data_IF_468246210440
#
_entry.id   IF_468246210440
#
_cell.length_a   1.000
_cell.length_b   1.000
_cell.length_c   1.000
_cell.angle_alpha   90.00
_cell.angle_beta   90.00
_cell.angle_gamma   90.00
#
_symmetry.space_group_name_H-M   'P 1'
#
loop_
_entity.id
_entity.type
_entity.pdbx_description
1 polymer ?
#
# COMPACT_ATOMS: atom_id res chain seq x y z
N UNK A 1 -88.35 -39.66 -8.91
CA UNK A 1 -86.89 -39.68 -8.73
C UNK A 1 -86.41 -38.16 -8.39
N UNK A 2 -85.94 -37.74 -6.82
CA UNK A 2 -86.00 -36.32 -6.72
C UNK A 2 -84.78 -35.51 -7.38
N UNK A 3 -84.66 -34.92 -7.76
CA UNK A 3 -83.12 -33.82 -7.98
C UNK A 3 -83.01 -33.10 -6.77
N UNK A 4 -81.87 -34.14 -6.26
CA UNK A 4 -81.04 -33.05 -5.11
C UNK A 4 -80.60 -31.38 -5.77
N UNK A 5 -81.30 -30.96 -5.68
CA UNK A 5 -80.98 -29.71 -5.29
C UNK A 5 -79.82 -29.87 -4.45
N UNK A 6 -78.31 -29.21 -4.86
CA UNK A 6 -77.53 -28.72 -4.19
C UNK A 6 -77.48 -27.72 -3.61
N UNK A 7 -77.94 -26.92 -2.40
CA UNK A 7 -77.76 -26.17 -1.31
C UNK A 7 -76.62 -25.39 -1.75
N UNK A 8 -76.68 -24.36 -2.04
CA UNK A 8 -75.76 -23.45 -1.85
C UNK A 8 -75.14 -23.05 -0.01
N UNK A 9 -74.33 -23.89 0.24
CA UNK A 9 -74.13 -23.49 1.94
C UNK A 9 -73.36 -22.43 1.62
N UNK A 10 -73.80 -20.81 2.38
CA UNK A 10 -73.23 -19.62 2.11
C UNK A 10 -71.37 -20.36 3.36
N UNK A 11 -70.45 -20.43 2.32
CA UNK A 11 -69.23 -21.19 3.24
C UNK A 11 -68.67 -19.99 4.36
N UNK A 12 -68.88 -19.93 5.59
CA UNK A 12 -68.45 -18.97 6.61
C UNK A 12 -67.17 -19.19 6.82
N UNK A 13 -66.72 -17.86 6.20
CA UNK A 13 -65.30 -17.56 6.59
C UNK A 13 -64.67 -17.75 8.10
N UNK A 14 -63.86 -18.17 8.32
CA UNK A 14 -62.60 -18.20 9.87
C UNK A 14 -62.54 -16.32 9.97
N UNK A 15 -63.53 -16.29 10.69
CA UNK A 15 -63.25 -14.15 10.48
C UNK A 15 -61.75 -13.99 11.99
N UNK A 16 -61.74 -15.00 13.06
CA UNK A 16 -60.58 -14.81 13.57
C UNK A 16 -59.58 -14.77 12.98
N UNK A 17 -59.42 -16.07 12.00
CA UNK A 17 -57.99 -16.44 11.50
C UNK A 17 -57.86 -15.27 10.25
N UNK A 18 -59.10 -14.59 9.70
CA UNK A 18 -58.77 -14.01 9.00
C UNK A 18 -58.37 -12.37 9.53
N UNK A 19 -58.75 -11.86 10.38
CA UNK A 19 -58.48 -10.69 11.34
C UNK A 19 -57.32 -10.88 11.58
N UNK A 20 -56.91 -11.85 11.88
CA UNK A 20 -55.58 -12.24 12.85
C UNK A 20 -54.02 -11.76 11.38
N UNK A 21 -54.75 -12.50 10.43
CA UNK A 21 -53.73 -12.09 9.34
C UNK A 21 -53.75 -10.87 8.84
N UNK A 22 -55.08 -10.04 8.51
CA UNK A 22 -54.61 -8.93 8.22
C UNK A 22 -54.36 -7.61 9.14
N UNK A 23 -54.50 -7.91 10.75
CA UNK A 23 -53.54 -7.38 11.38
C UNK A 23 -52.52 -7.21 11.27
N UNK A 24 -51.41 -8.58 10.95
CA UNK A 24 -49.90 -8.95 10.99
C UNK A 24 -49.68 -7.97 9.53
N UNK A 25 -50.65 -7.74 8.46
CA UNK A 25 -50.07 -7.35 7.06
C UNK A 25 -50.45 -5.74 7.09
N UNK A 26 -50.73 -5.08 7.74
CA UNK A 26 -51.32 -3.88 7.31
C UNK A 26 -50.35 -3.07 7.09
N UNK A 27 -49.67 -2.44 6.26
CA UNK A 27 -48.73 -1.20 5.75
C UNK A 27 -48.70 -0.31 6.93
N UNK A 28 -47.76 0.39 7.54
CA UNK A 28 -47.28 1.72 7.76
C UNK A 28 -48.46 2.47 7.38
N UNK A 29 -48.83 2.72 6.34
CA UNK A 29 -49.22 3.99 5.71
C UNK A 29 -50.81 3.61 5.90
N UNK A 30 -50.99 1.79 6.24
CA UNK A 30 -52.82 1.92 6.21
C UNK A 30 -52.87 1.88 7.96
N UNK A 31 -51.77 1.53 8.33
CA UNK A 31 -51.82 1.75 10.15
C UNK A 31 -52.31 3.22 10.43
N UNK A 32 -51.78 4.26 10.16
CA UNK A 32 -51.92 5.22 10.00
C UNK A 32 -53.00 6.28 9.34
N UNK A 33 -53.10 5.58 8.83
CA UNK A 33 -54.83 5.85 8.17
C UNK A 33 -55.92 5.39 9.13
N UNK A 34 -56.12 4.16 9.47
CA UNK A 34 -56.68 3.67 10.65
C UNK A 34 -56.58 4.52 11.53
N UNK A 35 -55.36 4.70 12.25
CA UNK A 35 -54.80 5.23 13.15
C UNK A 35 -55.58 6.70 13.66
N UNK A 36 -55.94 7.51 12.40
CA UNK A 36 -56.75 8.49 11.88
C UNK A 36 -57.94 8.60 12.02
N UNK A 37 -58.58 7.63 12.00
CA UNK A 37 -60.45 7.18 12.20
C UNK A 37 -60.44 6.91 13.72
N UNK A 38 -60.11 5.94 13.98
CA UNK A 38 -59.87 5.31 15.17
C UNK A 38 -59.50 5.93 15.98
N UNK A 39 -58.43 6.56 16.03
CA UNK A 39 -57.86 7.16 17.71
C UNK A 39 -57.61 6.89 18.71
N UNK A 40 -56.42 5.72 18.07
CA UNK A 40 -56.15 5.05 19.64
C UNK A 40 -55.52 6.09 20.61
N UNK A 41 -55.93 5.61 21.72
CA UNK A 41 -54.85 6.31 22.72
C UNK A 41 -53.51 5.99 23.21
N UNK A 42 -52.48 6.46 22.74
CA UNK A 42 -51.15 6.79 23.25
C UNK A 42 -50.47 7.54 23.53
N UNK A 43 -49.77 7.35 25.10
CA UNK A 43 -49.33 8.89 26.06
C UNK A 43 -48.27 8.87 25.24
N UNK A 44 -48.54 10.34 25.74
CA UNK A 44 -47.70 11.40 24.62
C UNK A 44 -48.06 11.82 23.57
N UNK A 45 -48.66 11.42 22.86
CA UNK A 45 -49.72 11.91 21.62
C UNK A 45 -50.84 12.17 21.66
N UNK A 46 -51.34 13.29 21.28
CA UNK A 46 -52.10 14.10 20.93
C UNK A 46 -53.05 12.97 19.79
N UNK A 47 -54.22 13.00 19.69
CA UNK A 47 -55.09 13.01 18.14
C UNK A 47 -54.71 13.52 16.80
N UNK A 48 -53.84 14.93 17.55
CA UNK A 48 -53.65 15.73 16.00
C UNK A 48 -52.45 15.50 15.72
N UNK A 49 -51.20 14.79 16.61
CA UNK A 49 -50.20 14.05 16.42
C UNK A 49 -49.68 12.58 16.50
N UNK A 50 -50.94 12.27 16.52
CA UNK A 50 -50.90 10.81 16.90
C UNK A 50 -49.99 9.94 15.46
N UNK A 51 -50.11 10.47 14.12
CA UNK A 51 -49.43 10.15 12.98
C UNK A 51 -48.46 10.45 13.14
N UNK A 52 -47.74 11.19 13.88
CA UNK A 52 -46.25 11.36 14.24
C UNK A 52 -45.58 9.87 14.99
N UNK A 53 -46.52 9.05 15.85
CA UNK A 53 -46.20 7.86 16.97
C UNK A 53 -45.33 6.89 16.38
N UNK A 54 -43.95 6.82 16.99
CA UNK A 54 -43.07 5.52 17.02
C UNK A 54 -44.17 4.44 16.31
N UNK A 55 -43.75 3.38 14.91
CA UNK A 55 -44.69 2.53 14.26
C UNK A 55 -44.75 1.45 15.21
N UNK A 56 -43.77 0.91 15.83
CA UNK A 56 -44.36 -0.55 16.84
C UNK A 56 -45.35 0.13 17.84
N UNK A 57 -45.28 1.78 18.59
CA UNK A 57 -46.28 1.80 19.06
C UNK A 57 -47.94 1.97 18.72
N UNK A 58 -47.85 2.82 17.56
CA UNK A 58 -49.13 2.70 16.70
C UNK A 58 -49.30 1.49 16.26
N UNK A 59 -48.84 0.41 15.95
CA UNK A 59 -49.36 -0.70 15.62
C UNK A 59 -50.46 -1.48 16.87
N UNK A 60 -49.33 -1.54 18.02
CA UNK A 60 -50.10 -2.25 19.08
C UNK A 60 -51.15 -1.71 19.54
N UNK A 61 -50.96 -0.39 19.54
CA UNK A 61 -52.57 0.67 19.76
C UNK A 61 -53.52 0.37 19.18
N UNK A 62 -53.24 0.67 17.44
CA UNK A 62 -54.08 0.47 16.91
C UNK A 62 -54.77 -1.02 16.66
N UNK A 63 -54.40 -1.86 16.83
CA UNK A 63 -54.54 -3.34 16.61
C UNK A 63 -55.51 -3.60 18.23
N UNK A 64 -55.01 -2.99 18.71
CA UNK A 64 -55.65 -3.45 20.55
C UNK A 64 -57.14 -2.89 20.16
N UNK A 65 -56.97 -1.52 19.95
CA UNK A 65 -58.60 -1.08 19.49
C UNK A 65 -59.14 -1.70 18.83
N UNK A 66 -58.72 -1.60 17.71
CA UNK A 66 -59.11 -2.77 16.43
C UNK A 66 -59.90 -4.10 17.15
N UNK A 67 -59.14 -4.84 18.28
CA UNK A 67 -59.54 -6.04 18.87
C UNK A 67 -60.36 -5.71 19.68
N UNK A 68 -60.87 -4.69 20.40
CA UNK A 68 -62.07 -4.12 21.33
C UNK A 68 -63.09 -3.88 20.62
N UNK A 69 -63.29 -3.56 19.64
CA UNK A 69 -64.44 -3.35 18.60
C UNK A 69 -65.32 -4.49 18.61
N UNK A 70 -66.41 -3.88 19.32
CA UNK A 70 -67.34 -5.59 19.11
C UNK A 70 -67.92 -5.66 17.73
N UNK A 71 -67.93 -5.20 16.63
CA UNK A 71 -68.13 -5.36 15.31
C UNK A 71 -66.74 -5.59 14.15
N UNK A 72 -65.77 -5.76 14.83
CA UNK A 72 -64.43 -6.00 14.17
C UNK A 72 -64.41 -6.37 12.95
N UNK A 73 -65.40 -7.49 12.45
CA UNK A 73 -65.71 -8.33 11.16
C UNK A 73 -66.10 -7.25 10.35
N UNK A 74 -67.23 -6.43 10.53
CA UNK A 74 -68.07 -5.98 10.32
C UNK A 74 -67.31 -4.69 9.56
N UNK A 75 -66.61 -3.77 10.44
CA UNK A 75 -65.65 -2.58 10.66
C UNK A 75 -64.84 -3.42 9.28
N UNK A 76 -64.17 -4.03 9.64
CA UNK A 76 -62.92 -4.28 8.40
C UNK A 76 -63.12 -5.07 7.09
N UNK A 77 -64.30 -5.55 6.95
CA UNK A 77 -65.06 -5.53 5.69
C UNK A 77 -65.37 -4.12 5.00
N UNK A 78 -65.91 -3.37 5.62
CA UNK A 78 -65.77 -1.75 5.22
C UNK A 78 -65.10 -1.66 5.18
N UNK A 79 -64.10 -1.35 5.63
CA UNK A 79 -62.45 -0.80 5.32
C UNK A 79 -62.30 -1.15 3.99
N UNK A 80 -62.09 -2.36 3.82
CA UNK A 80 -61.60 -2.95 2.46
C UNK A 80 -62.55 -2.79 1.28
N UNK A 81 -63.78 -2.44 1.17
CA UNK A 81 -65.07 -2.88 0.73
C UNK A 81 -64.55 -1.77 -0.97
N UNK A 82 -63.89 -0.49 -0.47
CA UNK A 82 -63.53 -0.02 -2.31
C UNK A 82 -62.48 -0.78 -2.85
N UNK A 83 -61.68 -1.65 -2.15
CA UNK A 83 -61.25 -2.17 -3.24
C UNK A 83 -61.87 -3.46 -3.49
N UNK A 84 -62.58 -3.98 -2.58
CA UNK A 84 -63.17 -5.06 -3.00
C UNK A 84 -64.10 -5.07 -4.34
N UNK A 85 -64.93 -4.02 -4.03
CA UNK A 85 -65.83 -3.57 -5.18
C UNK A 85 -64.98 -3.44 -6.62
N UNK A 86 -64.15 -2.72 -6.43
CA UNK A 86 -63.33 -2.69 -8.30
C UNK A 86 -62.92 -4.33 -8.71
N UNK A 87 -62.54 -4.92 -7.80
CA UNK A 87 -62.50 -6.92 -8.04
C UNK A 87 -63.91 -6.92 -8.38
N UNK A 88 -64.88 -7.26 -7.77
CA UNK A 88 -66.09 -7.38 -8.09
C UNK A 88 -67.07 -7.03 -9.44
N UNK A 89 -66.93 -5.62 -9.71
CA UNK A 89 -67.12 -5.04 -10.55
C UNK A 89 -66.98 -5.55 -12.06
N UNK A 90 -65.26 -6.21 -11.72
CA UNK A 90 -64.74 -6.68 -13.34
C UNK A 90 -64.84 -7.89 -13.49
N UNK A 91 -65.25 -9.04 -12.41
CA UNK A 91 -66.23 -9.76 -12.27
C UNK A 91 -64.90 -10.89 -12.28
N UNK A 92 -63.70 -10.51 -11.58
CA UNK A 92 -62.51 -11.39 -11.80
C UNK A 92 -62.86 -12.73 -10.49
N UNK A 93 -62.43 -13.91 -11.67
CA UNK A 93 -62.14 -14.99 -10.54
C UNK A 93 -61.07 -15.47 -9.69
N UNK A 94 -60.89 -15.98 -8.91
CA UNK A 94 -59.83 -16.64 -7.71
C UNK A 94 -58.84 -16.62 -8.78
N UNK A 95 -58.60 -17.86 -9.48
CA UNK A 95 -57.43 -17.92 -10.25
C UNK A 95 -56.70 -16.49 -10.73
N UNK A 96 -57.34 -15.90 -11.33
CA UNK A 96 -57.12 -14.51 -12.25
C UNK A 96 -56.67 -13.79 -11.09
N UNK A 97 -57.38 -13.12 -9.95
CA UNK A 97 -57.15 -12.78 -8.86
C UNK A 97 -55.90 -13.20 -8.06
N UNK A 98 -55.30 -14.25 -7.45
CA UNK A 98 -54.42 -14.85 -7.12
C UNK A 98 -52.74 -14.32 -8.05
N UNK A 99 -53.22 -14.70 -9.57
CA UNK A 99 -52.23 -14.30 -9.98
C UNK A 99 -51.90 -12.70 -10.31
N UNK A 100 -52.97 -11.71 -10.21
CA UNK A 100 -52.89 -10.67 -10.35
C UNK A 100 -52.36 -9.53 -9.45
N UNK A 101 -52.32 -10.36 -8.13
CA UNK A 101 -52.09 -9.89 -6.63
C UNK A 101 -50.57 -10.41 -6.47
N UNK A 102 -50.34 -11.36 -7.45
CA UNK A 102 -48.72 -11.68 -7.08
C UNK A 102 -48.00 -10.56 -8.09
N UNK A 103 -48.68 -9.85 -9.01
CA UNK A 103 -47.59 -9.74 -10.38
C UNK A 103 -47.54 -7.98 -10.19
N UNK A 104 -48.36 -7.81 -9.76
CA UNK A 104 -48.49 -6.29 -9.64
C UNK A 104 -48.61 -5.54 -8.58
N UNK A 105 -48.55 -4.04 -8.10
CA UNK A 105 -48.84 -3.72 -6.90
C UNK A 105 -50.09 -2.92 -6.43
N UNK A 106 -51.21 -3.43 -7.18
CA UNK A 106 -52.35 -2.99 -6.93
C UNK A 106 -53.08 -3.17 -5.86
N UNK A 107 -52.59 -4.34 -5.04
CA UNK A 107 -53.24 -4.78 -3.70
C UNK A 107 -52.24 -4.84 -2.63
N UNK A 108 -51.81 -4.63 -1.62
CA UNK A 108 -51.37 -4.81 -0.45
C UNK A 108 -51.47 -6.26 0.01
N UNK A 109 -50.37 -6.60 0.68
CA UNK A 109 -51.05 -7.96 1.53
C UNK A 109 -51.97 -8.07 2.43
N UNK A 110 -52.47 -7.46 3.10
CA UNK A 110 -53.59 -6.83 3.42
C UNK A 110 -54.84 -7.04 2.80
N UNK A 111 -54.65 -6.00 2.30
CA UNK A 111 -56.22 -6.36 0.78
C UNK A 111 -56.07 -7.69 0.55
N UNK A 112 -54.80 -8.06 -0.22
CA UNK A 112 -54.96 -9.76 -0.64
C UNK A 112 -55.96 -10.32 -0.13
N UNK A 113 -55.34 -10.60 1.44
CA UNK A 113 -55.89 -11.54 2.27
C UNK A 113 -57.58 -11.14 2.66
N UNK A 114 -57.72 -9.69 2.69
CA UNK A 114 -59.02 -9.20 3.16
C UNK A 114 -60.02 -9.53 1.46
N UNK A 115 -59.76 -9.32 0.56
CA UNK A 115 -60.23 -9.89 -0.99
C UNK A 115 -60.76 -11.01 -0.66
N UNK A 116 -59.94 -12.10 -0.44
CA UNK A 116 -59.50 -13.41 -0.49
C UNK A 116 -61.01 -13.52 0.20
N UNK A 117 -60.67 -13.25 1.80
CA UNK A 117 -61.72 -13.82 2.87
C UNK A 117 -63.27 -13.21 2.22
N UNK A 118 -63.04 -11.78 1.99
CA UNK A 118 -64.76 -11.54 1.30
C UNK A 118 -65.48 -12.19 0.28
N UNK A 119 -64.56 -12.00 -0.96
CA UNK A 119 -65.21 -12.49 -2.25
C UNK A 119 -65.21 -14.32 -2.63
N UNK A 120 -63.88 -14.70 -2.16
CA UNK A 120 -63.55 -16.37 -2.05
C UNK A 120 -63.33 -17.04 -1.01
N UNK A 121 -64.24 -16.56 0.31
CA UNK A 121 -64.36 -17.54 1.48
C UNK A 121 -63.78 -18.71 1.34
N UNK A 122 -64.25 -19.30 0.60
CA UNK A 122 -64.05 -21.11 0.01
C UNK A 122 -62.57 -21.21 0.09
N UNK A 123 -61.79 -20.68 -1.14
CA UNK A 123 -60.06 -20.33 -1.21
C UNK A 123 -59.74 -20.02 0.15
N UNK A 124 -60.00 -18.89 1.10
CA UNK A 124 -59.45 -18.59 2.06
C UNK A 124 -59.11 -20.09 2.85
N UNK A 125 -60.60 -20.35 3.28
CA UNK A 125 -60.77 -21.73 4.64
C UNK A 125 -59.73 -22.54 4.05
N UNK A 126 -59.48 -22.65 2.70
CA UNK A 126 -58.59 -24.00 1.99
C UNK A 126 -57.41 -23.63 2.40
N UNK A 127 -56.60 -22.51 2.41
CA UNK A 127 -55.65 -22.41 1.91
C UNK A 127 -55.12 -21.36 3.45
N UNK A 128 -55.68 -21.21 4.62
CA UNK A 128 -55.81 -20.34 5.69
C UNK A 128 -54.12 -20.69 5.64
N UNK A 129 -53.60 -22.34 6.04
CA UNK A 129 -52.81 -22.59 7.18
C UNK A 129 -51.26 -21.91 5.95
N UNK A 130 -51.35 -22.19 4.76
CA UNK A 130 -50.50 -21.27 3.86
C UNK A 130 -50.65 -20.38 3.91
N UNK A 131 -51.47 -19.41 3.84
CA UNK A 131 -51.04 -18.05 3.89
C UNK A 131 -50.75 -17.82 5.38
N UNK A 132 -50.64 -18.48 6.20
CA UNK A 132 -50.18 -17.94 7.33
C UNK A 132 -48.85 -18.32 7.76
N UNK A 133 -48.16 -19.33 6.92
CA UNK A 133 -46.86 -20.20 6.89
C UNK A 133 -46.48 -18.76 5.70
N UNK A 134 -46.91 -17.92 4.83
CA UNK A 134 -46.00 -17.35 4.22
C UNK A 134 -46.03 -16.26 4.76
N UNK A 135 -47.02 -15.39 5.58
CA UNK A 135 -47.18 -14.07 6.07
C UNK A 135 -45.69 -14.31 7.28
N UNK A 136 -45.43 -15.66 7.90
CA UNK A 136 -44.66 -15.66 9.00
C UNK A 136 -43.30 -16.05 8.51
N UNK A 137 -43.29 -16.44 7.02
CA UNK A 137 -41.80 -16.09 6.04
C UNK A 137 -41.67 -15.40 5.71
N UNK A 138 -42.28 -14.20 5.97
CA UNK A 138 -41.94 -12.95 5.25
C UNK A 138 -42.22 -12.92 3.39
N UNK A 139 -43.31 -13.61 3.14
CA UNK A 139 -43.48 -13.83 1.95
C UNK A 139 -44.97 -13.35 1.58
N UNK A 140 -45.48 -13.49 0.63
CA UNK A 140 -46.57 -12.70 -0.02
C UNK A 140 -47.51 -13.76 0.36
N UNK A 141 -49.02 -13.05 1.09
CA UNK A 141 -49.68 -14.38 1.48
C UNK A 141 -50.27 -15.07 0.59
N UNK A 142 -50.58 -14.88 -0.42
CA UNK A 142 -51.23 -15.65 -1.61
C UNK A 142 -49.76 -16.73 -2.20
N UNK A 143 -48.69 -16.53 -1.92
CA UNK A 143 -47.99 -17.47 -2.51
C UNK A 143 -48.34 -18.64 -2.63
N UNK A 144 -47.77 -19.33 -3.26
CA UNK A 144 -47.97 -21.24 -3.48
C UNK A 144 -49.13 -21.78 -2.85
N UNK A 145 -50.17 -21.32 -3.17
CA UNK A 145 -52.12 -21.65 -2.87
C UNK A 145 -52.32 -22.58 -3.94
N UNK A 146 -51.50 -23.26 -4.40
CA UNK A 146 -51.97 -25.19 -5.31
C UNK A 146 -52.79 -24.29 -6.38
N UNK A 147 -53.08 -23.11 -7.14
CA UNK A 147 -54.40 -22.82 -7.36
C UNK A 147 -54.23 -23.85 -8.95
N UNK A 148 -55.46 -23.78 -9.79
CA UNK A 148 -55.43 -24.21 -11.13
C UNK A 148 -54.63 -23.45 -11.89
N UNK A 149 -53.56 -24.14 -12.58
CA UNK A 149 -53.14 -23.12 -13.68
C UNK A 149 -54.25 -22.97 -14.70
N UNK A 150 -54.02 -21.35 -14.94
CA UNK A 150 -54.87 -20.54 -15.89
C UNK A 150 -54.46 -21.08 -17.17
N UNK A 151 -55.14 -20.93 -18.47
CA UNK A 151 -54.89 -21.71 -19.67
C UNK A 151 -53.50 -20.45 -19.91
N UNK A 152 -52.64 -20.69 -20.79
CA UNK A 152 -51.63 -20.06 -21.17
C UNK A 152 -51.61 -18.41 -21.53
N UNK A 153 -52.78 -18.30 -22.48
CA UNK A 153 -53.77 -17.27 -23.38
C UNK A 153 -54.10 -16.35 -21.82
N UNK A 154 -54.26 -16.52 -20.98
CA UNK A 154 -55.44 -16.09 -20.02
C UNK A 154 -53.70 -15.68 -19.07
N UNK A 155 -52.70 -16.60 -18.41
CA UNK A 155 -51.64 -16.08 -17.77
C UNK A 155 -51.19 -14.55 -18.52
N UNK A 156 -51.22 -14.84 -20.01
CA UNK A 156 -50.10 -13.42 -20.61
C UNK A 156 -50.84 -12.43 -20.12
N UNK A 157 -52.49 -12.45 -20.20
CA UNK A 157 -53.20 -11.69 -20.26
C UNK A 157 -53.11 -10.78 -18.64
N UNK A 158 -52.72 -11.78 -17.52
CA UNK A 158 -53.16 -11.55 -16.40
C UNK A 158 -51.18 -10.56 -16.47
N UNK A 159 -50.11 -11.08 -16.80
CA UNK A 159 -48.75 -10.65 -16.58
C UNK A 159 -48.80 -9.65 -17.30
N UNK A 160 -49.45 -9.32 -18.32
CA UNK A 160 -49.34 -7.68 -19.23
C UNK A 160 -50.08 -6.96 -18.40
N UNK A 161 -51.42 -6.99 -17.55
CA UNK A 161 -51.98 -5.88 -16.70
C UNK A 161 -51.00 -6.31 -15.79
N UNK A 162 -50.52 -6.84 -15.19
CA UNK A 162 -49.70 -6.30 -13.78
C UNK A 162 -48.38 -5.49 -13.88
N UNK A 163 -47.82 -5.70 -15.85
CA UNK A 163 -46.69 -5.06 -16.40
C UNK A 163 -46.88 -3.52 -16.51
N UNK A 164 -48.29 -3.56 -17.10
CA UNK A 164 -49.38 -1.87 -17.37
C UNK A 164 -48.93 -0.99 -16.22
N UNK A 165 -49.27 -1.86 -14.65
CA UNK A 165 -50.21 -0.99 -13.91
C UNK A 165 -48.62 -1.32 -12.41
N UNK A 166 -48.11 -1.85 -12.99
CA UNK A 166 -46.41 -1.97 -12.32
C UNK A 166 -45.59 -0.56 -12.11
N UNK A 167 -45.46 -0.10 -10.77
CA UNK A 167 -44.26 0.85 -10.53
C UNK A 167 -42.88 0.78 -11.51
N UNK A 168 -42.62 -1.29 -11.36
CA UNK A 168 -41.64 -1.24 -11.90
C UNK A 168 -41.15 -0.88 -13.44
N UNK A 169 -42.43 -0.68 -14.02
CA UNK A 169 -42.00 0.06 -15.53
C UNK A 169 -41.14 1.11 -15.83
N UNK A 170 -41.36 1.83 -14.52
CA UNK A 170 -40.72 3.13 -14.88
C UNK A 170 -39.21 2.67 -14.26
N UNK A 171 -38.80 1.93 -13.22
CA UNK A 171 -37.58 1.68 -13.16
C UNK A 171 -36.86 1.02 -13.89
N UNK A 172 -37.83 0.41 -15.26
CA UNK A 172 -37.27 -0.46 -15.81
C UNK A 172 -36.56 0.43 -17.19
N UNK A 173 -37.71 1.36 -17.38
CA UNK A 173 -37.43 2.42 -18.43
C UNK A 173 -36.15 3.44 -17.92
N UNK A 174 -36.04 3.46 -17.00
CA UNK A 174 -34.61 4.30 -16.07
C UNK A 174 -33.14 3.00 -16.38
N UNK A 175 -33.69 2.27 -16.03
CA UNK A 175 -32.58 1.32 -16.00
C UNK A 175 -32.33 1.11 -17.68
N UNK A 176 -32.81 0.82 -18.17
CA UNK A 176 -32.83 0.71 -19.83
C UNK A 176 -31.89 1.43 -20.40
N UNK A 177 -32.52 2.91 -20.46
CA UNK A 177 -31.44 4.23 -20.76
C UNK A 177 -30.46 4.31 -20.08
N UNK A 178 -30.32 4.31 -18.57
CA UNK A 178 -29.02 4.21 -17.95
C UNK A 178 -27.61 3.13 -18.90
N UNK A 179 -28.47 1.84 -18.39
CA UNK A 179 -27.61 0.54 -18.25
C UNK A 179 -27.06 -0.07 -20.30
N UNK A 180 -28.03 0.97 -20.93
CA UNK A 180 -27.87 0.60 -22.32
C UNK A 180 -27.50 1.82 -23.27
N UNK A 181 -27.96 3.21 -22.80
CA UNK A 181 -27.82 4.49 -23.01
C UNK A 181 -28.46 4.55 -24.74
N UNK A 182 -29.94 3.57 -24.81
CA UNK A 182 -30.95 3.51 -25.58
C UNK A 182 -31.34 4.15 -25.43
N UNK A 183 -31.57 5.07 -26.46
CA UNK A 183 -32.93 6.35 -26.80
C UNK A 183 -33.19 5.88 -27.89
N UNK A 184 -34.16 5.04 -28.38
CA UNK A 184 -34.47 4.61 -29.69
C UNK A 184 -36.00 5.66 -29.85
N UNK A 185 -36.07 6.72 -30.48
CA UNK A 185 -36.80 8.16 -31.75
C UNK A 185 -37.40 6.45 -32.83
N UNK A 186 -38.90 6.21 -32.31
CA UNK A 186 -39.35 5.87 -32.64
C UNK A 186 -40.63 6.95 -33.74
N UNK A 187 -40.61 6.81 -35.17
CA UNK A 187 -41.04 7.49 -35.96
C UNK A 187 -42.18 6.20 -36.89
N UNK A 188 -43.39 6.28 -36.54
CA UNK A 188 -44.51 6.16 -36.78
C UNK A 188 -45.11 5.44 -35.38
N UNK A 189 -45.76 4.27 -35.73
CA UNK A 189 -46.25 3.03 -34.64
C UNK A 189 -45.78 2.27 -33.88
N UNK A 190 -45.48 2.14 -33.01
CA UNK A 190 -45.22 0.77 -32.41
C UNK A 190 -45.76 -0.48 -33.24
N UNK A 191 -46.41 -0.55 -33.55
CA UNK A 191 -47.01 -1.94 -34.36
C UNK A 191 -46.36 -1.93 -35.52
N UNK A 192 -45.92 -0.95 -36.63
CA UNK A 192 -45.39 -1.28 -37.54
C UNK A 192 -43.83 -1.21 -37.28
N UNK A 193 -43.79 -1.06 -36.19
CA UNK A 193 -41.51 -1.02 -35.89
C UNK A 193 -41.87 -2.46 -36.17
N UNK A 194 -42.88 -3.12 -34.60
CA UNK A 194 -42.43 -4.58 -34.60
C UNK A 194 -42.69 -5.62 -35.61
N UNK A 195 -43.46 -5.07 -36.64
CA UNK A 195 -43.93 -5.79 -37.70
C UNK A 195 -42.72 -5.52 -38.99
N UNK A 196 -41.91 -4.59 -39.08
CA UNK A 196 -41.10 -4.07 -40.21
C UNK A 196 -39.62 -4.38 -39.20
N UNK A 197 -38.93 -4.75 -37.91
CA UNK A 197 -38.25 -4.90 -37.48
C UNK A 197 -37.70 -6.10 -37.54
N UNK A 198 -36.48 -6.71 -38.56
CA UNK A 198 -35.56 -7.83 -38.28
C UNK A 198 -34.92 -8.46 -36.81
N UNK A 199 -34.77 -7.67 -36.05
CA UNK A 199 -33.63 -7.83 -35.21
C UNK A 199 -34.35 -6.95 -34.32
N UNK A 200 -34.14 -7.44 -32.77
CA UNK A 200 -34.50 -6.26 -32.14
C UNK A 200 -33.34 -6.55 -30.77
N UNK A 201 -33.24 -5.33 -30.55
CA UNK A 201 -31.64 -5.03 -29.87
C UNK A 201 -32.55 -5.43 -28.21
N UNK A 202 -31.52 -5.78 -27.21
CA UNK A 202 -31.65 -6.12 -25.38
C UNK A 202 -32.40 -4.43 -25.38
N UNK A 203 -33.34 -4.75 -24.37
CA UNK A 203 -34.06 -3.57 -23.74
C UNK A 203 -35.13 -2.80 -24.75
N UNK A 204 -35.32 -2.94 -25.86
CA UNK A 204 -35.49 -2.14 -26.92
C UNK A 204 -37.02 -2.20 -27.04
N UNK A 205 -37.90 -3.46 -26.77
CA UNK A 205 -39.19 -3.49 -26.53
C UNK A 205 -39.32 -3.08 -25.61
N UNK A 206 -38.57 -3.84 -23.87
CA UNK A 206 -39.26 -2.70 -22.99
C UNK A 206 -39.11 -1.76 -22.57
N UNK A 207 -38.40 -0.37 -23.44
CA UNK A 207 -38.21 1.14 -23.85
C UNK A 207 -39.60 0.98 -24.15
N UNK A 208 -39.92 0.71 -25.26
CA UNK A 208 -41.11 0.90 -26.15
C UNK A 208 -42.16 1.03 -25.12
N UNK A 209 -42.13 -0.51 -24.41
CA UNK A 209 -43.92 -1.22 -23.46
C UNK A 209 -43.46 0.06 -22.15
N UNK A 210 -42.43 0.99 -22.17
CA UNK A 210 -42.65 1.95 -21.15
C UNK A 210 -42.78 3.19 -21.73
N UNK A 211 -42.75 3.63 -22.51
CA UNK A 211 -42.55 4.92 -23.05
C UNK A 211 -43.91 5.36 -24.25
N UNK A 212 -44.52 4.34 -24.97
CA UNK A 212 -45.49 4.45 -25.85
C UNK A 212 -46.99 3.96 -25.36
N UNK A 213 -47.19 3.52 -23.82
CA UNK A 213 -47.94 3.28 -23.42
C UNK A 213 -49.38 3.85 -24.06
N UNK A 214 -49.39 4.85 -24.41
CA UNK A 214 -50.77 5.77 -24.83
C UNK A 214 -50.96 4.35 -26.02
N UNK A 215 -50.07 4.54 -26.63
CA UNK A 215 -50.47 3.61 -28.31
C UNK A 215 -50.73 2.28 -27.81
N UNK A 216 -49.73 1.68 -27.10
CA UNK A 216 -50.13 0.41 -26.79
C UNK A 216 -51.20 0.06 -26.11
N UNK A 217 -52.23 0.60 -25.53
CA UNK A 217 -53.44 1.01 -24.37
C UNK A 217 -54.83 0.93 -25.53
N UNK A 218 -54.44 1.44 -26.69
CA UNK A 218 -55.32 1.59 -27.71
C UNK A 218 -55.43 -0.09 -28.24
N UNK A 219 -54.64 -1.16 -28.47
CA UNK A 219 -54.85 -2.55 -28.99
C UNK A 219 -55.60 -3.65 -28.47
N UNK A 220 -55.70 -4.28 -29.46
CA UNK A 220 -56.28 -5.66 -28.79
C UNK A 220 -56.05 -6.55 -27.94
N UNK A 221 -56.60 -6.96 -26.49
CA UNK A 221 -56.38 -7.62 -25.46
C UNK A 221 -55.36 -8.27 -25.70
N UNK A 222 -55.16 -9.14 -27.06
CA UNK A 222 -54.29 -10.72 -27.40
C UNK A 222 -52.85 -10.16 -28.21
N UNK A 223 -53.08 -8.78 -28.37
CA UNK A 223 -51.91 -8.02 -29.06
C UNK A 223 -51.42 -7.53 -28.11
N UNK A 224 -51.92 -6.60 -26.49
CA UNK A 224 -51.26 -6.02 -25.77
C UNK A 224 -50.53 -7.34 -25.09
N UNK A 225 -51.11 -7.96 -24.86
CA UNK A 225 -50.70 -9.26 -23.93
C UNK A 225 -49.60 -9.99 -24.79
N UNK A 226 -49.51 -10.27 -25.76
CA UNK A 226 -48.54 -10.81 -26.51
C UNK A 226 -46.87 -9.61 -26.46
N UNK A 227 -47.48 -8.05 -26.77
CA UNK A 227 -46.42 -6.97 -26.65
C UNK A 227 -45.95 -7.39 -25.33
N UNK A 228 -46.38 -6.67 -23.88
CA UNK A 228 -46.53 -7.16 -22.54
C UNK A 228 -45.23 -8.40 -22.17
N UNK A 229 -45.44 -9.32 -23.25
CA UNK A 229 -44.65 -10.65 -22.68
C UNK A 229 -43.45 -10.42 -23.34
N UNK A 230 -43.71 -10.06 -24.52
CA UNK A 230 -42.21 -9.30 -25.45
C UNK A 230 -40.99 -8.87 -24.52
N UNK A 231 -41.82 -7.44 -24.12
CA UNK A 231 -41.33 -6.72 -23.04
C UNK A 231 -40.97 -7.20 -22.08
N UNK A 232 -41.17 -7.82 -21.22
CA UNK A 232 -40.58 -8.32 -19.96
C UNK A 232 -39.84 -9.69 -20.07
N UNK A 233 -40.09 -10.30 -21.49
CA UNK A 233 -38.61 -11.20 -21.72
C UNK A 233 -37.63 -10.42 -22.04
N UNK A 234 -37.61 -9.80 -22.48
CA UNK A 234 -36.35 -8.50 -22.96
C UNK A 234 -36.26 -7.61 -21.66
N UNK A 235 -37.08 -7.13 -20.58
CA UNK A 235 -36.48 -6.62 -19.48
C UNK A 235 -35.82 -7.72 -18.08
N UNK A 236 -36.13 -9.17 -18.47
CA UNK A 236 -35.51 -10.10 -18.08
C UNK A 236 -33.61 -9.98 -18.95
N UNK A 237 -33.71 -10.10 -19.72
CA UNK A 237 -32.05 -9.76 -20.14
C UNK A 237 -31.79 -8.51 -20.61
N UNK A 238 -32.37 -7.45 -20.17
CA UNK A 238 -31.68 -6.24 -19.82
C UNK A 238 -31.12 -6.63 -18.01
N UNK A 239 -31.43 -7.41 -17.43
CA UNK A 239 -31.25 -7.82 -16.00
C UNK A 239 -30.09 -8.45 -16.07
N UNK A 240 -30.11 -9.62 -17.16
CA UNK A 240 -29.07 -10.63 -16.80
C UNK A 240 -28.03 -9.75 -17.44
N UNK A 241 -27.77 -9.18 -18.29
CA UNK A 241 -26.87 -8.10 -18.94
C UNK A 241 -26.03 -7.74 -17.79
N UNK A 242 -26.88 -6.78 -17.03
CA UNK A 242 -26.27 -5.87 -15.72
C UNK A 242 -25.66 -6.61 -14.80
N UNK A 243 -26.28 -7.88 -14.51
CA UNK A 243 -25.67 -8.84 -13.56
C UNK A 243 -24.46 -9.20 -14.22
N UNK A 244 -24.23 -9.72 -15.77
CA UNK A 244 -23.27 -10.11 -16.25
C UNK A 244 -21.66 -9.04 -16.16
N UNK A 245 -22.52 -8.07 -16.55
CA UNK A 245 -21.07 -6.73 -16.10
C UNK A 245 -21.16 -6.64 -14.94
N UNK A 246 -22.22 -6.42 -13.74
CA UNK A 246 -21.88 -5.72 -12.41
C UNK A 246 -20.45 -7.26 -11.99
N UNK A 247 -20.77 -8.86 -12.37
CA UNK A 247 -19.89 -9.72 -11.73
C UNK A 247 -18.73 -9.87 -12.67
N UNK A 248 -18.78 -9.23 -14.13
CA UNK A 248 -17.33 -8.68 -14.45
C UNK A 248 -16.64 -7.71 -14.13
N UNK A 249 -17.09 -6.56 -13.61
CA UNK A 249 -16.64 -5.34 -13.02
C UNK A 249 -16.12 -6.07 -11.23
N UNK A 250 -17.00 -6.96 -10.80
CA UNK A 250 -16.56 -7.49 -9.63
C UNK A 250 -15.75 -8.57 -9.33
N UNK A 251 -15.29 -9.10 -10.93
CA UNK A 251 -14.16 -10.11 -11.13
C UNK A 251 -12.36 -9.41 -11.57
N UNK A 252 -12.62 -7.46 -11.95
CA UNK A 252 -11.99 -6.75 -12.26
C UNK A 252 -11.41 -6.21 -10.63
N UNK A 253 -12.44 -5.62 -10.05
CA UNK A 253 -11.97 -5.40 -8.55
C UNK A 253 -11.20 -6.28 -7.98
N UNK A 254 -11.74 -7.81 -8.14
CA UNK A 254 -10.76 -8.61 -6.56
C UNK A 254 -9.39 -8.90 -7.48
N UNK A 255 -9.51 -8.58 -9.00
CA UNK A 255 -7.96 -8.81 -9.29
C UNK A 255 -7.34 -7.84 -9.02
N UNK A 256 -7.20 -6.34 -8.95
CA UNK A 256 -6.85 -5.15 -8.46
C UNK A 256 -5.93 -5.63 -7.19
N UNK A 257 -7.90 -6.16 -6.19
CA UNK A 257 -7.19 -6.07 -4.81
C UNK A 257 -6.22 -7.36 -4.35
N UNK A 258 -5.92 -8.58 -5.14
CA UNK A 258 -5.02 -9.40 -5.21
C UNK A 258 -4.05 -8.86 -5.92
N UNK A 259 -3.51 -7.89 -6.40
CA UNK A 259 -2.38 -6.85 -7.31
C UNK A 259 -2.01 -6.23 -5.88
N UNK A 260 -2.92 -5.59 -4.99
CA UNK A 260 -2.55 -4.32 -4.40
C UNK A 260 -2.22 -5.20 -2.91
N UNK A 261 -2.49 -6.46 -2.89
CA UNK A 261 -2.60 -7.37 -1.63
C UNK A 261 -0.51 -7.56 -2.00
N UNK A 262 -0.34 -8.64 -3.22
CA UNK A 262 1.04 -8.56 -3.29
C UNK A 262 2.35 -7.42 -3.58
N UNK A 263 1.73 -5.97 -3.65
CA UNK A 263 2.30 -5.10 -3.58
C UNK A 263 2.42 -4.77 -2.16
N UNK A 264 1.38 -4.73 -1.08
CA UNK A 264 1.98 -4.93 0.16
C UNK A 264 2.96 -5.71 1.08
N UNK A 265 2.70 -6.83 0.57
CA UNK A 265 3.32 -8.21 1.29
C UNK A 265 4.66 -7.89 0.46
N UNK A 266 5.19 -7.33 -0.69
CA UNK A 266 6.59 -6.98 -0.88
C UNK A 266 6.80 -5.91 -0.39
N UNK A 267 6.53 -5.29 -0.22
CA UNK A 267 6.74 -3.59 0.92
C UNK A 267 7.10 -3.90 2.33
N UNK A 268 6.09 -4.70 3.04
CA UNK A 268 6.39 -5.48 4.28
C UNK A 268 7.94 -6.23 4.20
N UNK A 269 7.95 -6.68 3.27
CA UNK A 269 9.33 -7.10 3.21
C UNK A 269 10.51 -6.29 3.00
N UNK A 270 10.01 -5.20 2.37
CA UNK A 270 11.22 -4.40 1.96
C UNK A 270 11.98 -3.42 3.37
N UNK A 271 10.95 -3.93 4.40
CA UNK A 271 10.79 -2.81 5.47
C UNK A 271 11.40 -3.81 6.35
N UNK A 272 10.96 -5.18 6.29
CA UNK A 272 12.00 -5.64 7.77
C UNK A 272 13.13 -6.03 7.33
N UNK A 273 13.51 -6.56 5.36
CA UNK A 273 15.06 -5.87 5.24
C UNK A 273 15.83 -5.02 5.51
N UNK A 274 15.13 -3.65 6.02
CA UNK A 274 15.66 -2.42 5.95
C UNK A 274 15.66 -2.44 7.61
N UNK A 275 14.77 -3.05 8.35
CA UNK A 275 15.52 -3.15 9.75
C UNK A 275 16.44 -3.79 10.01
N UNK A 276 16.27 -5.08 9.44
CA UNK A 276 17.72 -6.15 9.67
C UNK A 276 19.13 -4.83 8.90
N UNK A 277 19.03 -4.37 7.95
CA UNK A 277 20.08 -3.67 7.95
C UNK A 277 20.35 -2.25 8.83
N UNK A 278 19.31 -1.66 9.06
CA UNK A 278 19.79 -0.44 10.28
C UNK A 278 20.22 -1.14 11.53
N UNK A 279 19.63 -2.56 12.38
CA UNK A 279 20.43 -2.99 13.29
C UNK A 279 21.48 -3.78 12.74
N UNK A 280 22.00 -4.08 11.94
CA UNK A 280 23.17 -4.30 11.69
C UNK A 280 24.05 -3.17 11.53
N UNK A 281 24.00 -2.30 10.86
CA UNK A 281 24.69 -0.43 10.99
C UNK A 281 24.99 -0.22 12.18
N UNK A 282 23.83 -0.44 13.22
CA UNK A 282 24.24 0.22 14.60
C UNK A 282 24.78 -0.97 15.67
N UNK A 283 24.55 -2.10 15.09
CA UNK A 283 25.58 -3.22 15.96
C UNK A 283 27.48 -2.46 15.42
N UNK A 284 28.01 -2.14 14.02
CA UNK A 284 28.65 -1.88 13.70
C UNK A 284 29.25 -0.92 13.86
N UNK A 285 28.47 0.43 14.13
CA UNK A 285 28.43 1.58 14.94
C UNK A 285 29.25 1.34 16.12
N UNK A 286 28.39 0.76 17.05
CA UNK A 286 28.65 0.33 18.37
C UNK A 286 29.77 -0.26 18.74
N UNK A 287 30.94 -1.19 17.81
CA UNK A 287 32.11 -2.05 17.19
C UNK A 287 32.81 -1.09 17.26
N UNK A 288 32.60 -0.14 16.10
CA UNK A 288 33.78 1.14 15.86
C UNK A 288 34.15 2.10 17.23
N UNK A 289 32.67 2.43 17.48
CA UNK A 289 33.11 3.28 18.68
C UNK A 289 33.69 2.43 19.97
N UNK A 290 33.49 1.19 20.20
CA UNK A 290 34.53 0.53 21.38
C UNK A 290 35.50 0.42 20.58
N UNK A 291 36.21 0.51 19.51
CA UNK A 291 37.75 0.25 18.78
C UNK A 291 38.01 1.38 19.03
N UNK A 292 37.73 2.57 18.96
CA UNK A 292 37.86 3.88 18.82
C UNK A 292 38.46 4.53 20.58
N UNK A 293 37.27 4.08 20.97
CA UNK A 293 37.95 4.26 22.77
C UNK A 293 38.49 3.07 22.80
N UNK A 294 39.19 2.10 22.52
CA UNK A 294 40.24 1.70 23.59
C UNK A 294 41.55 2.39 22.41
N UNK A 295 41.45 2.25 21.06
CA UNK A 295 42.74 2.94 20.64
C UNK A 295 42.88 3.87 21.24
N UNK A 296 42.13 5.27 21.88
CA UNK A 296 42.01 6.38 22.17
C UNK A 296 42.82 6.13 24.02
N UNK A 297 42.28 5.35 24.46
CA UNK A 297 43.00 4.55 25.62
C UNK A 297 44.69 4.20 25.88
N UNK A 298 44.60 3.34 24.79
CA UNK A 298 46.05 3.00 24.01
C UNK A 298 46.88 4.12 24.25
N UNK A 299 46.32 5.05 23.42
CA UNK A 299 47.26 5.97 22.96
C UNK A 299 47.53 7.23 23.98
N UNK A 300 46.42 7.24 24.63
CA UNK A 300 47.03 8.07 25.76
C UNK A 300 47.91 7.51 27.44
N UNK A 301 48.08 6.01 27.32
CA UNK A 301 48.98 5.22 27.75
C UNK A 301 50.41 5.56 27.19
N UNK A 302 50.15 5.48 25.94
CA UNK A 302 51.46 5.65 25.21
C UNK A 302 52.28 6.92 25.47
N UNK A 303 51.54 8.02 25.60
CA UNK A 303 52.03 9.51 25.52
C UNK A 303 52.16 9.74 27.04
N UNK A 304 51.62 8.68 28.20
CA UNK A 304 52.22 9.14 29.43
C UNK A 304 53.52 8.14 29.22
N UNK A 305 53.54 7.09 28.93
CA UNK A 305 54.70 6.61 28.93
C UNK A 305 55.89 6.96 28.47
N UNK A 306 55.67 7.63 27.32
CA UNK A 306 56.42 8.49 26.52
C UNK A 306 57.08 9.68 27.65
N UNK A 307 55.89 10.61 27.87
CA UNK A 307 56.43 11.72 28.79
C UNK A 307 57.33 11.59 30.23
N UNK A 308 56.76 10.13 30.73
CA UNK A 308 57.64 9.96 31.82
C UNK A 308 59.13 9.40 31.12
N UNK A 309 59.19 8.68 30.28
CA UNK A 309 60.87 8.51 29.63
C UNK A 309 61.58 9.86 29.01
N UNK A 310 60.92 10.64 28.78
CA UNK A 310 61.37 11.94 28.49
C UNK A 310 61.95 12.40 29.82
N UNK A 311 61.18 12.48 30.87
CA UNK A 311 61.42 12.47 31.67
C UNK A 311 62.22 12.27 32.99
N UNK A 312 62.56 11.16 32.55
CA UNK A 312 63.53 9.92 32.93
C UNK A 312 64.99 10.72 32.11
N UNK A 313 65.21 10.43 30.94
CA UNK A 313 66.27 10.95 30.20
C UNK A 313 66.84 12.58 30.51
N UNK A 314 65.63 13.31 30.96
CA UNK A 314 66.05 14.66 31.56
C UNK A 314 66.48 14.62 32.94
N UNK A 315 66.42 13.77 33.63
CA UNK A 315 67.04 13.47 34.92
C UNK A 315 68.38 13.12 34.71
N UNK A 316 68.53 11.78 33.98
CA UNK A 316 70.20 10.99 33.79
C UNK A 316 70.48 12.16 32.81
N UNK A 317 70.23 13.24 31.96
CA UNK A 317 70.61 14.37 31.13
C UNK A 317 71.07 15.58 32.60
N UNK A 318 70.58 15.84 33.22
CA UNK A 318 70.86 16.47 34.59
C UNK A 318 71.84 16.15 35.71
N UNK A 319 71.92 14.98 35.51
CA UNK A 319 72.64 14.03 36.24
C UNK A 319 74.37 13.89 35.67
N UNK A 320 74.15 13.78 34.52
CA UNK A 320 75.65 13.72 33.67
C UNK A 320 76.00 15.22 33.10
N UNK A 321 75.35 16.06 33.05
CA UNK A 321 75.69 17.63 33.21
C UNK A 321 76.48 18.00 34.29
N UNK A 322 76.13 17.45 35.83
CA UNK A 322 76.57 17.61 37.16
C UNK A 322 78.07 17.31 37.42
N UNK A 323 77.72 15.71 36.76
CA UNK A 323 79.20 14.97 36.76
C UNK A 323 80.17 15.48 35.98
N UNK A 324 79.84 16.23 34.26
CA UNK A 324 80.69 16.73 33.51
C UNK A 324 80.86 18.18 34.33
N UNK A 325 80.32 18.98 34.91
CA UNK A 325 80.79 19.84 35.55
C UNK A 325 81.58 19.74 36.72
N UNK A 326 81.74 18.39 36.70
CA UNK A 326 82.96 17.87 38.08
C UNK A 326 83.84 17.43 37.65
N UNK A 327 83.80 17.06 36.36
CA UNK A 327 85.13 16.56 35.50
C UNK A 327 85.59 17.89 34.16
N UNK A 328 86.04 18.56 34.42
CA UNK A 328 86.77 18.93 33.39
C UNK A 328 87.88 18.41 33.41
N UNK A 329 88.22 17.18 32.13
CA UNK A 329 88.84 16.55 31.81
C UNK A 329 89.00 17.35 30.53
N UNK A 330 90.29 17.95 29.48
CA UNK A 330 90.76 17.83 28.59
C UNK A 330 90.07 16.56 27.40
N UNK A 331 89.79 17.66 26.39
CA UNK A 331 89.13 16.51 25.17
C UNK A 331 90.80 16.47 24.43
N UNK A 332 90.92 14.95 24.42
CA UNK A 332 92.15 14.40 23.92
C UNK A 332 92.37 14.72 22.52
N UNK A 333 93.46 15.93 21.98
CA UNK A 333 93.62 15.83 20.63
C UNK A 333 94.24 14.06 19.80
N UNK A 334 92.66 13.84 19.18
CA UNK A 334 92.91 12.06 18.78
C UNK A 334 93.57 12.56 17.12
N UNK A 335 94.55 11.74 16.91
CA UNK A 335 95.54 12.24 15.63
C UNK A 335 96.53 13.23 15.88
N UNK A 336 97.91 13.07 16.62
CA UNK A 336 98.57 14.26 16.49
C UNK A 336 100.15 13.81 15.81
N UNK A 337 99.96 12.11 15.74
CA UNK A 337 101.22 11.70 14.42
C UNK A 337 100.90 10.86 13.16
N UNK A 338 100.22 11.31 12.49
CA UNK A 338 99.93 10.19 11.27
C UNK A 338 100.54 10.96 9.97
N UNK A 339 100.77 10.07 9.31
CA UNK A 339 101.60 10.56 7.71
C UNK A 339 100.65 10.26 6.68
N UNK A 340 99.11 11.19 6.81
CA UNK A 340 98.38 11.25 5.42
C UNK A 340 97.63 13.23 5.66
N UNK A 341 97.53 13.23 4.34
CA UNK A 341 96.61 14.62 3.75
C UNK A 341 95.60 14.63 3.54
N UNK A 342 94.49 15.74 3.83
CA UNK A 342 93.06 15.86 3.38
C UNK A 342 93.29 16.55 2.04
N UNK A 343 92.43 17.11 0.97
CA UNK A 343 92.37 17.09 0.07
C UNK A 343 91.07 18.00 -0.01
N UNK A 344 90.74 18.90 0.38
CA UNK A 344 89.38 19.42 0.04
C UNK A 344 89.48 20.52 -0.55
N UNK A 345 87.82 21.50 -0.79
CA UNK A 345 87.82 22.93 -0.94
C UNK A 345 86.52 23.50 0.08
N UNK A 346 86.76 22.76 1.33
CA UNK A 346 85.83 23.38 2.16
C UNK A 346 86.77 24.20 3.29
N UNK A 347 86.41 25.21 3.56
CA UNK A 347 87.88 25.84 4.58
C UNK A 347 88.17 24.87 5.74
N UNK A 348 89.60 25.16 5.93
CA UNK A 348 90.11 24.52 7.11
C UNK A 348 89.88 24.89 8.59
N UNK A 349 89.07 25.65 8.63
CA UNK A 349 88.41 26.33 9.73
C UNK A 349 87.47 25.15 10.33
N UNK A 350 86.95 24.25 9.01
CA UNK A 350 85.83 23.45 9.29
C UNK A 350 86.29 22.14 10.35
N UNK A 351 87.59 21.90 10.04
CA UNK A 351 87.95 20.66 10.12
C UNK A 351 89.50 21.21 11.78
N UNK A 352 89.47 22.27 12.09
CA UNK A 352 90.81 23.03 13.00
C UNK A 352 90.55 22.34 14.38
N UNK A 353 89.46 21.81 14.47
CA UNK A 353 88.72 21.01 16.06
C UNK A 353 89.21 19.16 15.85
N UNK A 354 89.44 19.05 14.96
CA UNK A 354 89.44 17.85 14.31
C UNK A 354 90.86 17.23 13.87
N UNK A 355 91.56 17.64 13.02
CA UNK A 355 92.56 17.55 12.48
C UNK A 355 93.81 18.56 12.07
N UNK A 356 95.17 18.69 12.06
CA UNK A 356 95.85 19.14 12.28
C UNK A 356 95.72 20.04 11.45
N UNK A 357 96.06 21.30 10.94
CA UNK A 357 96.26 22.42 10.00
C UNK A 357 97.22 21.61 8.88
N UNK A 358 98.80 21.30 8.92
CA UNK A 358 99.24 20.86 8.75
C UNK A 358 98.96 19.60 7.45
N UNK A 359 97.96 18.84 8.22
CA UNK A 359 97.78 17.60 7.56
C UNK A 359 96.34 18.19 6.11
N UNK A 360 95.56 19.29 6.00
CA UNK A 360 94.79 19.71 5.20
C UNK A 360 95.52 20.49 4.04
N UNK A 361 95.19 20.33 2.88
CA UNK A 361 95.45 20.07 1.76
C UNK A 361 93.96 21.26 0.85
N UNK A 362 94.16 22.45 1.25
CA UNK A 362 92.95 23.57 0.31
C UNK A 362 93.56 23.82 -1.17
N UNK A 363 92.65 23.26 -1.98
CA UNK A 363 92.60 23.55 -3.22
C UNK A 363 91.09 23.93 -3.72
N UNK A 364 91.56 25.35 -4.85
CA UNK A 364 90.11 25.76 -5.27
C UNK A 364 89.79 25.57 -6.60
N UNK A 365 91.04 25.31 -7.97
CA UNK A 365 90.76 24.26 -8.58
C UNK A 365 91.79 23.00 -8.62
N UNK A 366 91.31 21.74 -9.31
CA UNK A 366 91.87 20.53 -9.67
C UNK A 366 93.62 20.78 -10.16
N UNK A 367 93.72 21.98 -10.45
CA UNK A 367 94.82 22.07 -11.30
C UNK A 367 95.77 22.35 -10.22
N UNK A 368 95.43 23.31 -9.10
CA UNK A 368 96.31 23.33 -7.67
C UNK A 368 96.95 22.39 -7.15
N UNK A 369 96.32 21.16 -7.42
CA UNK A 369 96.68 19.86 -6.57
C UNK A 369 98.28 19.68 -7.42
N UNK A 370 98.33 20.29 -8.83
CA UNK A 370 100.08 20.04 -9.55
C UNK A 370 100.69 20.45 -8.66
N UNK A 371 100.34 21.67 -8.20
CA UNK A 371 101.78 22.46 -7.83
C UNK A 371 102.17 22.10 -6.07
N UNK A 372 101.56 20.99 -5.35
CA UNK A 372 101.43 21.21 -4.47
C UNK A 372 102.84 19.80 -4.00
N UNK A 373 103.60 20.66 -3.39
CA UNK A 373 104.76 19.77 -2.75
C UNK A 373 103.95 19.18 -1.90
N UNK A 374 103.76 17.40 -1.94
CA UNK A 374 103.62 16.50 -0.14
C UNK A 374 105.02 16.52 0.47
N UNK A 375 104.85 16.41 1.35
CA UNK A 375 105.65 16.03 2.46
C UNK A 375 106.43 14.77 1.86
N UNK A 376 107.95 14.64 2.15
CA UNK A 376 108.16 13.13 2.30
C UNK A 376 107.43 12.03 3.43
N UNK A 377 106.69 12.52 3.91
CA UNK A 377 106.65 11.70 5.31
C UNK A 377 104.85 11.42 4.98
N UNK A 378 104.52 11.95 4.18
CA UNK A 378 103.32 11.47 3.80
C UNK A 378 103.03 10.43 3.01
N UNK A 379 102.45 9.34 3.49
CA UNK A 379 101.84 8.12 3.31
C UNK A 379 100.38 7.73 2.18
N UNK A 380 99.53 8.72 3.05
CA UNK A 380 98.08 8.25 2.16
C UNK A 380 97.44 9.82 1.75
N UNK A 381 96.95 9.77 0.99
CA UNK A 381 96.12 11.12 0.60
C UNK A 381 94.69 10.64 0.91
N UNK A 382 93.56 11.42 1.10
CA UNK A 382 92.08 11.41 1.19
C UNK A 382 91.62 12.80 0.41
N UNK A 383 90.62 12.40 -0.52
CA UNK A 383 90.37 13.75 -1.08
C UNK A 383 88.69 13.17 -0.50
N UNK A 384 88.40 14.48 -0.29
CA UNK A 384 87.12 14.87 -0.05
C UNK A 384 85.76 15.03 -1.24
N UNK A 385 84.90 13.97 -1.63
CA UNK A 385 84.53 13.82 -2.87
C UNK A 385 83.26 14.30 -3.14
N UNK A 386 82.81 15.21 -2.18
CA UNK A 386 81.37 15.56 -1.97
C UNK A 386 81.74 17.36 -2.71
N UNK A 387 83.37 17.80 -3.05
CA UNK A 387 84.01 19.23 -3.03
C UNK A 387 84.15 19.30 -4.03
N UNK A 388 84.09 17.80 -5.44
CA UNK A 388 84.23 17.52 -6.46
C UNK A 388 83.08 17.32 -7.39
N UNK A 389 82.66 17.89 -8.78
CA UNK A 389 82.18 17.17 -9.74
C UNK A 389 82.70 15.50 -10.49
N UNK A 390 81.96 14.96 -11.03
CA UNK A 390 82.29 13.47 -11.06
C UNK A 390 83.51 13.69 -11.69
N UNK A 391 83.56 14.67 -13.09
CA UNK A 391 84.43 14.96 -13.70
C UNK A 391 85.72 15.50 -13.01
N UNK A 392 85.70 16.37 -12.40
CA UNK A 392 86.86 16.77 -11.58
C UNK A 392 87.35 15.67 -10.98
N UNK A 393 86.78 15.05 -10.25
CA UNK A 393 87.16 13.66 -9.23
C UNK A 393 88.05 12.59 -10.22
N UNK A 394 87.25 12.22 -11.64
CA UNK A 394 88.29 11.29 -12.44
C UNK A 394 89.57 12.46 -12.74
N UNK A 395 89.74 13.06 -13.06
CA UNK A 395 90.84 14.53 -13.15
C UNK A 395 92.00 14.17 -12.05
N UNK A 396 91.51 14.22 -10.74
CA UNK A 396 92.24 13.97 -9.47
C UNK A 396 92.34 12.83 -9.17
N UNK A 397 91.94 11.87 -9.35
CA UNK A 397 92.78 10.28 -9.48
C UNK A 397 93.75 9.87 -10.19
N UNK A 398 93.60 10.86 -11.67
CA UNK A 398 94.54 10.69 -12.66
C UNK A 398 95.93 11.46 -11.98
N UNK A 399 95.44 13.06 -11.59
CA UNK A 399 96.72 13.50 -10.80
C UNK A 399 97.51 12.87 -9.71
N UNK A 400 96.94 12.48 -9.10
CA UNK A 400 97.21 11.39 -7.95
C UNK A 400 97.89 10.43 -7.92
N UNK A 401 97.55 9.38 -8.62
CA UNK A 401 98.63 8.66 -9.52
C UNK A 401 99.44 8.81 -9.76
N UNK A 402 99.85 10.12 -10.47
CA UNK A 402 101.34 10.52 -10.14
C UNK A 402 101.92 11.34 -9.38
N UNK A 403 102.00 11.09 -8.30
CA UNK A 403 102.64 11.07 -6.91
C UNK A 403 103.01 9.79 -6.15
N UNK A 404 102.65 8.88 -6.85
CA UNK A 404 102.52 7.29 -6.33
C UNK A 404 102.22 6.80 -4.95
N UNK A 405 101.25 7.73 -4.33
CA UNK A 405 101.01 7.42 -2.60
C UNK A 405 99.65 6.75 -3.22
N UNK A 406 99.30 5.99 -2.22
CA UNK A 406 97.91 5.42 -1.84
C UNK A 406 96.81 6.45 -1.70
N UNK A 407 95.64 6.44 -2.45
CA UNK A 407 94.34 7.26 -1.75
C UNK A 407 93.26 6.92 -1.92
N UNK A 408 92.39 7.48 -1.15
CA UNK A 408 91.05 7.37 -1.04
C UNK A 408 90.22 8.40 -1.19
N UNK A 409 88.77 8.29 -1.65
CA UNK A 409 87.69 9.19 -1.57
C UNK A 409 87.28 8.98 -0.17
N UNK A 410 86.55 10.22 0.47
CA UNK A 410 85.81 10.08 1.63
C UNK A 410 84.91 11.21 1.78
N UNK A 411 83.37 11.08 1.83
CA UNK A 411 82.45 11.93 2.44
C UNK A 411 81.64 12.09 3.34
N UNK A 412 80.66 13.02 3.01
CA UNK A 412 79.86 13.97 4.46
C UNK A 412 80.37 14.97 4.96
N UNK A 413 79.88 15.12 5.97
CA UNK A 413 80.13 16.73 6.53
C UNK A 413 81.76 16.33 7.24
N UNK A 414 81.94 17.29 8.13
CA UNK A 414 83.36 17.31 8.52
C UNK A 414 83.46 16.14 9.29
N UNK A 415 82.97 16.36 10.26
CA UNK A 415 82.86 14.87 11.91
C UNK A 415 82.61 13.79 11.16
N UNK A 416 82.03 13.16 9.35
CA UNK A 416 81.83 11.97 8.87
C UNK A 416 83.32 11.84 8.43
N UNK A 417 83.77 12.90 7.40
CA UNK A 417 84.86 12.76 7.00
C UNK A 417 85.76 12.21 7.71
N UNK A 418 85.96 12.83 8.98
CA UNK A 418 87.32 12.27 10.19
C UNK A 418 87.37 11.48 10.35
N UNK A 419 85.68 10.90 10.73
CA UNK A 419 85.36 9.85 11.17
C UNK A 419 85.72 8.38 9.97
N UNK A 420 85.72 8.77 8.87
CA UNK A 420 86.13 7.76 7.62
C UNK A 420 87.35 7.86 7.39
N UNK A 421 88.46 8.75 7.74
CA UNK A 421 89.84 8.62 7.43
C UNK A 421 90.00 7.92 8.96
N UNK A 422 89.53 8.22 9.68
CA UNK A 422 90.36 7.30 11.51
C UNK A 422 89.85 5.95 10.81
N UNK A 423 88.49 5.68 10.75
CA UNK A 423 88.31 3.94 10.04
C UNK A 423 89.49 3.50 9.59
N UNK A 424 89.60 4.46 8.37
CA UNK A 424 90.75 3.88 7.16
C UNK A 424 92.26 3.52 7.61
N UNK A 425 92.74 4.19 8.94
CA UNK A 425 93.83 4.69 9.79
C UNK A 425 94.14 3.37 10.64
N UNK A 426 92.88 3.38 11.30
CA UNK A 426 93.06 2.22 12.69
C UNK A 426 92.71 1.11 12.26
N UNK A 427 92.34 0.74 11.08
CA UNK A 427 92.84 -0.95 10.87
C UNK A 427 91.37 -1.72 10.22
N UNK A 428 90.97 -1.28 9.07
CA UNK A 428 90.59 -1.97 8.17
C UNK A 428 90.55 -2.66 6.77
N UNK A 429 91.28 -1.80 6.24
CA UNK A 429 91.75 -1.63 4.81
C UNK A 429 92.77 -0.97 4.26
N UNK A 430 94.37 -1.41 5.02
CA UNK A 430 95.27 -0.81 3.94
C UNK A 430 95.30 -1.61 3.13
N UNK A 431 95.20 -2.48 2.70
CA UNK A 431 95.02 -3.41 1.43
C UNK A 431 93.77 -2.88 0.14
N UNK A 432 93.04 -1.76 0.93
CA UNK A 432 91.83 -1.54 -0.24
C UNK A 432 92.30 -0.07 -0.95
N UNK A 433 93.32 0.76 0.18
CA UNK A 433 93.91 2.03 -0.52
C UNK A 433 94.37 1.85 -2.00
N UNK A 434 95.00 0.47 -2.27
CA UNK A 434 95.51 0.24 -3.45
C UNK A 434 95.27 -0.25 -4.16
N UNK A 435 93.61 0.70 -4.40
CA UNK A 435 93.01 -0.29 -5.93
C UNK A 435 92.09 0.98 -6.50
#
# INVERSE_FOLDING_TARGET
>A
MAAKVKSNKETVIDQDSWLEMIYKLLSENELRKIATIIQPQIQGFTAKNLVKAPLAMLRKKTIEKLRQNMNKYIWMKKWFEPTVSKVKEEKINFEEFYHRSRLGDHVTPAEAVAITGILYPEMFNENKNTMQQNIEGKKHPLEDLGTKKLAPKRQLQVKALAWEDSSAKEAYRLLIQESLGLKLELEGSVKDWVQEKSSVEIGEISYLASTKMEEINKWTEGEKAAFFQMAFHDSQKVIWKMIEDLLKEKSELEKEDKAKEKKLKKLEKHNTEREEVEMALKRQMTEMEKKLAEADNEYEKSVAELQDEIECLRQQQGAREQVAAAQVMDEPLLVTESEFVLVTRFNQEEYASMLPIGQIIHIQDVSDFLDCQLEDDVKYIFIHSDCFTSKEQFYLDEIVELFERPFKSVSGSSAAVTRQIIYYLEGAIINEINT
#
